data_IF_000130662667
#
_entry.id   IF_000130662667
#
_cell.length_a   1.000
_cell.length_b   1.000
_cell.length_c   1.000
_cell.angle_alpha   90.00
_cell.angle_beta   90.00
_cell.angle_gamma   90.00
#
_symmetry.space_group_name_H-M   'P 1'
#
loop_
_entity.id
_entity.type
_entity.pdbx_description
1 polymer ?
#
# COMPACT_ATOMS: atom_id res chain seq x y z
N UNK A 1 17.53 -31.38 20.96
CA UNK A 1 17.55 -29.67 20.65
C UNK A 1 16.59 -29.12 20.97
N UNK A 2 16.18 -28.58 21.49
CA UNK A 2 15.14 -28.09 21.89
C UNK A 2 14.80 -26.94 21.10
N UNK A 3 13.56 -26.77 20.05
CA UNK A 3 13.41 -26.12 19.36
C UNK A 3 13.62 -24.78 19.48
N UNK A 4 14.43 -23.85 18.76
CA UNK A 4 13.97 -21.75 19.47
C UNK A 4 12.90 -21.58 18.38
N UNK A 5 12.18 -22.35 17.73
CA UNK A 5 10.97 -21.89 16.50
C UNK A 5 9.86 -21.39 17.42
N UNK A 6 9.33 -20.32 17.51
CA UNK A 6 7.90 -19.84 18.26
C UNK A 6 6.99 -20.70 16.77
N UNK A 7 6.08 -21.23 17.65
CA UNK A 7 4.84 -21.35 16.19
C UNK A 7 3.47 -20.72 16.65
N UNK A 8 3.13 -19.75 15.77
CA UNK A 8 2.42 -18.58 15.99
C UNK A 8 1.02 -19.06 15.81
N UNK A 9 0.00 -19.11 16.21
CA UNK A 9 -1.55 -19.25 15.89
C UNK A 9 -2.22 -18.14 15.69
N UNK A 10 -2.85 -18.29 14.82
CA UNK A 10 -3.85 -17.20 14.58
C UNK A 10 -5.28 -16.86 15.31
N UNK A 11 -5.86 -16.48 15.52
CA UNK A 11 -7.01 -16.12 16.60
C UNK A 11 -7.97 -15.47 15.60
N UNK A 12 -9.33 -16.00 15.50
CA UNK A 12 -10.42 -14.84 15.02
C UNK A 12 -11.18 -14.39 16.64
N UNK A 13 -11.97 -13.85 16.21
CA UNK A 13 -13.08 -13.59 16.63
C UNK A 13 -13.97 -14.48 16.81
N UNK A 14 -14.72 -14.58 18.03
CA UNK A 14 -15.81 -15.54 18.38
C UNK A 14 -15.23 -17.00 18.23
N UNK A 15 -13.66 -17.22 18.18
CA UNK A 15 -13.32 -18.68 18.07
C UNK A 15 -12.40 -18.79 19.20
N UNK A 16 -12.83 -18.45 20.41
CA UNK A 16 -12.05 -18.40 21.57
C UNK A 16 -11.70 -20.19 21.86
N UNK A 17 -13.03 -20.80 22.14
CA UNK A 17 -12.64 -22.27 22.55
C UNK A 17 -11.94 -23.16 21.46
N UNK A 18 -11.97 -22.72 20.01
CA UNK A 18 -11.56 -23.59 19.14
C UNK A 18 -9.93 -23.06 19.25
N UNK A 19 -9.34 -22.15 19.82
CA UNK A 19 -7.71 -21.54 19.80
C UNK A 19 -7.22 -21.81 20.64
N UNK A 20 -8.05 -22.09 22.04
CA UNK A 20 -7.78 -22.64 22.93
C UNK A 20 -7.43 -24.53 22.66
N UNK A 21 -8.28 -25.07 22.01
CA UNK A 21 -7.98 -26.59 21.92
C UNK A 21 -6.75 -26.65 20.78
N UNK A 22 -6.83 -25.71 19.62
CA UNK A 22 -6.17 -25.81 18.62
C UNK A 22 -4.26 -24.98 19.09
N UNK A 23 -4.11 -24.02 20.07
CA UNK A 23 -2.76 -23.73 21.06
C UNK A 23 -2.34 -24.99 22.01
N UNK A 24 -3.39 -25.98 22.20
CA UNK A 24 -2.82 -26.86 23.32
C UNK A 24 -2.20 -28.33 22.17
N UNK A 25 -3.37 -28.47 21.01
CA UNK A 25 -2.83 -29.74 20.23
C UNK A 25 -1.82 -29.47 19.52
N UNK A 26 -1.62 -28.27 19.04
CA UNK A 26 -0.40 -27.96 17.69
C UNK A 26 0.96 -27.58 19.03
N UNK A 27 0.55 -27.21 20.37
CA UNK A 27 1.83 -26.70 21.28
C UNK A 27 2.29 -25.20 21.12
N UNK A 28 1.53 -24.62 20.68
CA UNK A 28 1.73 -23.19 19.92
C UNK A 28 2.27 -22.36 20.79
N UNK A 29 2.99 -21.35 20.80
CA UNK A 29 4.19 -20.53 21.90
C UNK A 29 3.21 -19.12 21.57
N UNK A 30 2.73 -18.78 20.69
CA UNK A 30 2.54 -17.18 20.63
C UNK A 30 1.06 -17.56 19.99
N UNK A 31 0.02 -16.87 20.09
CA UNK A 31 -1.31 -16.20 19.64
C UNK A 31 -0.94 -14.99 18.79
N UNK A 32 -1.60 -14.73 17.58
CA UNK A 32 -1.92 -13.44 16.72
C UNK A 32 -3.13 -13.49 16.74
N UNK A 33 -3.56 -12.11 16.90
CA UNK A 33 -4.74 -12.03 16.18
C UNK A 33 -5.26 -11.36 14.96
N UNK A 34 -6.23 -12.13 14.43
CA UNK A 34 -6.15 -11.85 12.68
C UNK A 34 -6.97 -10.29 12.59
N UNK A 35 -6.29 -10.04 11.16
CA UNK A 35 -6.26 -8.50 10.53
C UNK A 35 -7.53 -7.88 11.82
N UNK A 36 -7.18 -6.85 12.73
CA UNK A 36 -8.17 -5.70 13.37
C UNK A 36 -9.29 -6.53 14.39
N UNK A 37 -8.81 -7.82 14.44
CA UNK A 37 -10.11 -9.19 15.37
C UNK A 37 -9.30 -8.68 17.13
N UNK A 38 -10.39 -8.34 17.99
CA UNK A 38 -10.21 -7.93 19.27
C UNK A 38 -9.67 -9.41 19.71
N UNK A 39 -8.59 -9.63 20.54
CA UNK A 39 -8.32 -11.49 20.95
C UNK A 39 -9.36 -11.37 22.49
N UNK A 40 -10.30 -12.73 22.54
CA UNK A 40 -11.25 -13.02 23.40
C UNK A 40 -10.33 -12.94 25.16
N UNK A 41 -10.63 -12.34 26.06
CA UNK A 41 -9.92 -12.96 27.14
C UNK A 41 -9.78 -13.73 27.77
N UNK A 42 -10.65 -15.06 27.32
CA UNK A 42 -9.94 -16.31 28.22
C UNK A 42 -8.95 -16.99 26.90
N UNK A 43 -8.80 -16.48 25.72
CA UNK A 43 -7.17 -16.40 24.52
C UNK A 43 -6.35 -15.85 25.18
N UNK A 44 -6.01 -14.44 25.81
CA UNK A 44 -4.86 -13.80 26.89
C UNK A 44 -4.77 -14.57 27.74
N UNK A 45 -5.48 -15.45 29.12
CA UNK A 45 -5.42 -15.95 29.98
C UNK A 45 -4.64 -17.46 29.62
N UNK A 46 -4.31 -17.81 28.40
CA UNK A 46 -3.53 -18.59 27.90
C UNK A 46 -2.32 -18.89 28.28
N UNK A 47 -1.57 -17.59 28.87
CA UNK A 47 -0.30 -16.71 29.15
C UNK A 47 0.58 -17.17 27.77
N UNK A 48 0.27 -17.11 26.51
CA UNK A 48 1.12 -16.82 25.65
C UNK A 48 1.27 -15.97 25.10
N UNK A 49 2.74 -15.85 24.54
CA UNK A 49 2.85 -14.01 23.83
C UNK A 49 2.11 -13.73 23.13
N UNK A 50 1.85 -12.67 22.99
CA UNK A 50 0.53 -12.04 21.89
C UNK A 50 1.05 -10.61 20.86
N UNK A 51 0.91 -11.53 19.58
CA UNK A 51 1.05 -10.69 18.46
C UNK A 51 -0.04 -10.24 18.14
N UNK A 52 -0.27 -8.52 17.95
CA UNK A 52 -1.18 -7.91 17.38
C UNK A 52 -0.60 -6.81 16.11
N UNK A 53 -2.12 -7.49 15.49
CA UNK A 53 -1.55 -6.75 13.80
C UNK A 53 -2.34 -4.83 13.68
N UNK A 54 -1.10 -4.29 13.31
CA UNK A 54 -1.27 -3.21 13.78
C UNK A 54 -1.20 -2.64 12.43
N UNK A 55 -2.27 -1.42 11.97
CA UNK A 55 -2.54 -1.19 10.61
C UNK A 55 -2.19 0.10 10.69
N UNK A 56 -1.20 1.31 10.93
CA UNK A 56 -0.48 2.39 10.67
C UNK A 56 -1.57 3.94 10.19
N UNK A 57 -2.26 3.02 8.87
CA UNK A 57 -2.85 4.34 7.76
C UNK A 57 -4.07 3.73 7.60
N UNK A 58 -4.82 3.50 8.71
CA UNK A 58 -5.93 2.98 8.36
C UNK A 58 -7.05 2.78 9.34
N UNK A 59 -8.22 2.57 9.48
CA UNK A 59 -8.54 2.28 10.61
C UNK A 59 -9.81 3.63 11.52
N UNK A 60 -9.56 4.81 10.79
CA UNK A 60 -9.48 6.30 11.59
C UNK A 60 -10.42 6.84 10.71
N UNK A 61 -11.23 6.40 10.02
CA UNK A 61 -12.48 7.29 9.09
C UNK A 61 -13.24 8.34 9.47
N UNK A 62 -13.35 8.60 11.05
CA UNK A 62 -13.48 9.86 11.82
C UNK A 62 -12.71 10.60 11.32
N UNK A 63 -11.62 10.56 11.18
CA UNK A 63 -10.51 11.47 11.53
C UNK A 63 -10.23 11.82 9.43
N UNK A 64 -9.94 10.79 9.14
CA UNK A 64 -9.68 11.23 7.42
C UNK A 64 -10.46 11.67 6.85
N UNK A 65 -11.89 11.24 7.02
CA UNK A 65 -12.95 12.25 6.41
C UNK A 65 -12.64 13.94 6.40
N UNK A 66 -12.08 14.41 7.33
CA UNK A 66 -11.75 15.91 7.44
C UNK A 66 -10.56 16.65 6.80
N UNK A 67 -9.85 14.95 6.50
CA UNK A 67 -8.49 15.48 6.03
C UNK A 67 -8.72 14.51 4.74
N UNK A 68 -9.19 14.41 3.39
CA UNK A 68 -9.91 13.93 2.16
C UNK A 68 -8.39 13.65 1.46
N UNK A 69 -8.22 15.57 1.30
CA UNK A 69 -7.18 15.95 0.49
C UNK A 69 -5.63 15.37 0.84
N UNK A 70 -5.56 14.50 2.55
CA UNK A 70 -4.38 13.81 2.69
C UNK A 70 -4.82 12.26 2.36
N UNK A 71 -5.47 11.45 1.92
CA UNK A 71 -5.41 10.21 1.69
C UNK A 71 -4.36 9.97 0.66
N UNK A 72 -3.90 8.41 0.06
CA UNK A 72 -2.67 8.34 -0.75
C UNK A 72 -3.59 8.58 -2.58
N UNK A 73 -2.03 9.01 -2.53
CA UNK A 73 -2.61 9.62 -4.77
C UNK A 73 -2.35 8.44 -5.70
N UNK A 74 -2.50 8.38 -6.97
CA UNK A 74 -1.96 7.50 -7.57
C UNK A 74 -2.37 8.34 -8.73
N UNK A 75 -1.28 8.29 -9.93
CA UNK A 75 -1.39 8.32 -11.20
C UNK A 75 -2.21 6.99 -12.13
N UNK A 76 -3.44 7.45 -12.69
CA UNK A 76 -4.06 7.09 -13.22
C UNK A 76 -4.01 7.18 -15.03
N UNK A 77 -4.18 5.97 -15.80
CA UNK A 77 -4.05 6.13 -17.45
C UNK A 77 -5.30 5.92 -17.52
N UNK A 78 -6.05 6.95 -18.46
CA UNK A 78 -7.19 6.45 -19.49
C UNK A 78 -7.14 4.99 -20.70
N UNK A 79 -8.06 5.06 -20.84
CA UNK A 79 -7.99 4.38 -21.92
C UNK A 79 -7.84 4.73 -23.10
N UNK A 80 -7.39 4.56 -24.24
CA UNK A 80 -6.83 5.12 -25.32
C UNK A 80 -8.49 5.70 -26.19
N UNK A 81 -8.33 6.91 -26.42
CA UNK A 81 -9.89 7.44 -27.20
C UNK A 81 -9.19 7.82 -28.94
N UNK A 82 -9.94 7.08 -29.86
CA UNK A 82 -9.36 7.73 -30.95
C UNK A 82 -10.51 9.26 -31.69
N UNK A 83 -9.64 10.52 -32.09
CA UNK A 83 -10.50 11.49 -32.75
C UNK A 83 -10.65 11.36 -33.96
N UNK A 84 -11.74 11.61 -33.92
CA UNK A 84 -12.76 11.49 -35.17
C UNK A 84 -12.37 12.99 -35.72
N UNK A 85 -12.16 13.92 -35.39
CA UNK A 85 -12.15 15.37 -35.32
C UNK A 85 -10.89 16.10 -35.37
N UNK A 86 -10.82 17.27 -35.30
CA UNK A 86 -10.13 18.41 -34.06
C UNK A 86 -10.59 18.14 -32.67
N UNK A 87 -11.05 17.61 -32.35
CA UNK A 87 -11.65 17.74 -30.54
C UNK A 87 -12.03 16.48 -30.73
N UNK A 88 -11.52 15.98 -29.03
CA UNK A 88 -11.94 14.76 -28.73
C UNK A 88 -11.80 14.66 -26.82
N UNK A 89 -13.03 14.17 -26.82
CA UNK A 89 -13.45 14.20 -25.56
C UNK A 89 -12.87 12.77 -24.60
N UNK A 90 -12.54 12.63 -23.42
CA UNK A 90 -11.50 11.80 -22.63
C UNK A 90 -12.38 11.51 -21.50
N UNK A 91 -12.65 10.66 -21.09
CA UNK A 91 -13.79 9.96 -20.00
C UNK A 91 -12.25 9.83 -19.16
N UNK A 92 -12.55 10.40 -17.73
CA UNK A 92 -11.12 9.99 -16.78
C UNK A 92 -11.49 8.54 -16.21
N UNK A 93 -13.17 8.56 -15.56
CA UNK A 93 -13.24 7.47 -14.72
C UNK A 93 -13.32 5.74 -15.66
N UNK A 94 -13.84 6.12 -17.05
CA UNK A 94 -14.14 4.99 -17.35
C UNK A 94 -13.16 3.46 -16.79
N UNK A 95 -13.82 2.47 -16.85
CA UNK A 95 -13.16 1.31 -16.72
C UNK A 95 -12.56 1.87 -15.45
N UNK A 96 -12.59 2.47 -14.22
CA UNK A 96 -12.15 2.37 -13.05
C UNK A 96 -13.02 2.25 -11.81
N UNK A 97 -12.91 2.40 -10.69
CA UNK A 97 -13.78 1.34 -9.64
C UNK A 97 -14.22 2.98 -8.84
N UNK A 98 -14.91 3.60 -8.95
CA UNK A 98 -15.62 5.21 -8.44
C UNK A 98 -15.75 4.70 -6.96
N UNK A 99 -15.73 3.83 -6.43
CA UNK A 99 -16.20 3.81 -4.89
C UNK A 99 -14.39 3.33 -4.47
N UNK A 100 -13.66 3.23 -5.17
CA UNK A 100 -12.35 3.18 -4.50
C UNK A 100 -11.27 4.33 -5.18
N UNK A 101 -11.77 5.07 -6.08
CA UNK A 101 -10.78 6.24 -6.71
C UNK A 101 -11.65 7.53 -7.23
N UNK A 102 -11.06 8.47 -6.84
CA UNK A 102 -11.46 9.95 -7.26
C UNK A 102 -10.79 10.68 -8.12
N UNK A 103 -10.81 11.71 -8.72
CA UNK A 103 -10.22 12.68 -9.52
C UNK A 103 -9.43 13.81 -8.61
N UNK A 104 -8.58 13.54 -8.65
CA UNK A 104 -7.68 15.26 -7.72
C UNK A 104 -8.08 16.55 -8.70
N UNK A 105 -9.19 17.03 -8.11
CA UNK A 105 -9.54 18.37 -9.30
C UNK A 105 -9.08 19.17 -8.29
N UNK A 106 -8.57 19.30 -6.97
CA UNK A 106 -7.63 20.22 -6.16
C UNK A 106 -6.76 20.83 -6.37
N UNK A 107 -6.32 19.44 -7.03
CA UNK A 107 -4.79 20.28 -7.92
C UNK A 107 -4.58 20.94 -9.00
N UNK A 108 -4.11 21.43 -9.46
CA UNK A 108 -4.17 22.26 -10.56
C UNK A 108 -3.61 21.34 -11.47
N UNK A 109 -4.66 21.06 -12.68
CA UNK A 109 -4.31 19.82 -13.98
C UNK A 109 -3.27 19.98 -14.83
N UNK A 110 -3.50 21.25 -15.09
CA UNK A 110 -2.26 21.99 -16.18
C UNK A 110 -0.65 21.60 -15.37
N UNK A 111 -0.86 21.66 -14.10
CA UNK A 111 0.56 21.37 -13.65
C UNK A 111 0.61 19.59 -13.14
N UNK A 112 0.16 18.84 -12.87
CA UNK A 112 0.18 17.99 -12.80
C UNK A 112 -0.46 16.58 -13.59
N UNK A 113 -1.32 16.85 -14.40
CA UNK A 113 -1.94 16.34 -15.29
C UNK A 113 -0.93 16.13 -17.00
N UNK A 114 -1.26 15.06 -17.47
CA UNK A 114 -0.65 15.12 -18.95
C UNK A 114 -1.95 14.50 -20.15
N UNK A 115 -2.03 15.08 -21.22
CA UNK A 115 -2.47 14.74 -22.32
C UNK A 115 -1.29 14.27 -23.26
N UNK A 116 -1.57 12.95 -23.92
CA UNK A 116 -0.30 12.10 -24.41
C UNK A 116 -1.41 11.83 -25.86
N UNK A 117 -0.97 12.26 -27.21
CA UNK A 117 -1.65 11.60 -28.19
C UNK A 117 -0.31 10.41 -28.27
N UNK A 118 -0.93 9.27 -28.42
CA UNK A 118 -0.34 7.74 -28.19
C UNK A 118 0.35 7.70 -29.41
N UNK A 119 -0.47 8.06 -31.22
CA UNK A 119 -0.27 7.74 -31.97
C UNK A 119 1.18 8.75 -32.49
N UNK A 120 1.75 9.52 -31.84
CA UNK A 120 3.22 10.45 -32.09
C UNK A 120 4.05 10.10 -31.07
N UNK A 121 3.14 9.92 -29.72
CA UNK A 121 3.97 10.44 -28.17
C UNK A 121 4.47 11.54 -27.81
N UNK A 122 3.55 12.09 -28.69
CA UNK A 122 3.91 13.88 -28.49
C UNK A 122 2.94 14.18 -27.05
N UNK A 123 3.15 15.16 -26.09
CA UNK A 123 2.13 15.58 -25.12
C UNK A 123 1.89 16.70 -25.41
N UNK A 124 0.09 16.98 -25.42
CA UNK A 124 -0.20 17.91 -26.06
C UNK A 124 -0.12 19.11 -24.90
N UNK A 125 0.05 20.28 -25.55
CA UNK A 125 0.48 20.92 -24.56
C UNK A 125 -0.55 21.82 -24.02
N UNK A 126 -0.38 22.20 -23.04
CA UNK A 126 -1.79 22.58 -21.84
C UNK A 126 -2.83 23.39 -22.31
N UNK A 127 -2.68 24.40 -23.56
CA UNK A 127 -3.17 25.30 -24.03
C UNK A 127 -4.32 24.90 -24.72
N UNK A 128 -4.16 23.31 -25.14
CA UNK A 128 -4.92 22.41 -25.82
C UNK A 128 -5.74 21.82 -25.05
N UNK A 129 -6.14 21.45 -24.54
CA UNK A 129 -6.74 20.71 -23.39
C UNK A 129 -7.71 21.47 -22.57
N UNK A 130 -8.88 21.17 -21.74
CA UNK A 130 -9.53 21.97 -20.89
C UNK A 130 -10.11 20.69 -19.85
N UNK A 131 -10.09 20.83 -18.89
CA UNK A 131 -11.23 19.37 -17.41
C UNK A 131 -12.89 19.93 -17.53
N UNK A 132 -13.90 19.54 -18.04
CA UNK A 132 -15.01 19.53 -17.30
C UNK A 132 -14.77 18.67 -15.91
N UNK A 133 -14.95 19.75 -14.48
CA UNK A 133 -14.76 19.18 -12.93
C UNK A 133 -16.42 18.20 -12.65
N UNK A 134 -17.69 18.67 -14.17
CA UNK A 134 -18.97 18.21 -13.83
C UNK A 134 -19.16 16.97 -14.22
N UNK A 135 -18.06 16.62 -15.37
CA UNK A 135 -18.56 14.93 -16.01
C UNK A 135 -17.44 14.30 -15.97
N UNK A 136 -16.07 14.70 -15.59
CA UNK A 136 -14.89 14.09 -15.27
C UNK A 136 -14.70 14.20 -16.63
N UNK A 137 -14.54 14.32 -17.42
CA UNK A 137 -14.16 15.02 -18.95
C UNK A 137 -12.94 15.35 -19.11
N UNK A 138 -11.92 14.83 -19.89
CA UNK A 138 -10.77 16.10 -20.53
C UNK A 138 -11.55 16.64 -22.27
N UNK A 139 -11.45 17.66 -22.33
CA UNK A 139 -11.43 18.09 -23.76
C UNK A 139 -10.34 18.40 -24.61
N UNK A 140 -9.80 17.69 -25.51
CA UNK A 140 -8.85 17.86 -26.24
C UNK A 140 -9.43 18.53 -27.25
N UNK A 141 -8.82 19.98 -27.52
CA UNK A 141 -9.11 20.88 -28.54
C UNK A 141 -8.17 21.08 -29.73
N UNK A 142 -7.33 20.40 -29.70
CA UNK A 142 -5.89 20.59 -30.73
C UNK A 142 -5.75 19.12 -30.94
N UNK A 143 -6.57 18.23 -31.15
CA UNK A 143 -6.69 16.93 -31.72
C UNK A 143 -6.20 16.69 -32.87
N UNK A 144 -5.70 15.68 -33.60
CA UNK A 144 -5.35 15.16 -35.02
C UNK A 144 -6.48 14.04 -35.00
N UNK A 145 -7.58 14.28 -36.05
CA UNK A 145 -8.01 12.88 -36.85
C UNK A 145 -7.66 12.02 -37.24
N UNK A 146 -8.07 10.62 -36.49
CA UNK A 146 -7.28 9.54 -36.46
C UNK A 146 -6.47 9.58 -35.61
N UNK A 147 -5.84 10.07 -34.93
CA UNK A 147 -4.56 10.21 -33.67
C UNK A 147 -5.54 9.89 -32.35
N UNK A 148 -4.66 8.71 -31.38
CA UNK A 148 -5.23 8.50 -30.45
C UNK A 148 -4.87 9.00 -29.49
N UNK A 149 -5.52 9.44 -28.09
CA UNK A 149 -5.71 9.86 -26.58
C UNK A 149 -5.91 9.72 -25.57
N UNK A 150 -4.37 9.90 -24.32
CA UNK A 150 -4.43 9.29 -23.29
C UNK A 150 -5.11 10.30 -22.23
N UNK A 151 -5.15 10.40 -20.91
CA UNK A 151 -5.04 11.74 -20.48
C UNK A 151 -4.38 10.36 -19.31
N UNK A 152 -2.97 11.29 -18.38
CA UNK A 152 -2.45 10.53 -17.14
C UNK A 152 -3.18 11.75 -16.46
N UNK A 153 -3.53 11.00 -15.17
CA UNK A 153 -4.27 12.38 -13.94
C UNK A 153 -4.13 11.71 -12.59
N UNK A 154 -3.80 12.60 -11.96
CA UNK A 154 -4.19 12.26 -9.98
C UNK A 154 -5.66 11.52 -9.96
N UNK A 155 -5.16 10.89 -9.15
CA UNK A 155 -6.75 9.96 -8.22
C UNK A 155 -6.27 9.99 -6.86
N UNK A 156 -7.31 10.14 -5.73
CA UNK A 156 -7.16 9.88 -4.60
C UNK A 156 -7.56 8.03 -4.56
N UNK A 157 -7.08 7.40 -3.48
CA UNK A 157 -7.56 6.52 -3.38
C UNK A 157 -8.17 6.38 -2.31
N UNK A 158 -10.07 6.12 -2.19
CA UNK A 158 -10.60 6.45 -0.98
C UNK A 158 -11.21 5.32 -0.37
N UNK A 159 -11.02 4.37 -0.88
CA UNK A 159 -10.95 3.32 -0.06
C UNK A 159 -9.88 2.23 -0.23
N UNK A 160 -8.89 1.46 1.00
CA UNK A 160 -8.02 0.97 1.19
C UNK A 160 -7.97 -0.14 0.30
N UNK A 161 -6.65 -0.38 -0.03
CA UNK A 161 -6.76 -1.28 -1.53
C UNK A 161 -6.71 -2.50 -0.84
N UNK A 162 -6.04 -3.07 0.15
CA UNK A 162 -6.10 -4.44 1.34
C UNK A 162 -7.04 -4.51 1.90
N UNK A 163 -8.04 -3.50 2.16
CA UNK A 163 -9.25 -4.28 2.79
C UNK A 163 -10.46 -4.34 2.00
N UNK A 164 -10.07 -3.44 0.51
CA UNK A 164 -11.38 -3.61 -0.48
C UNK A 164 -10.43 -5.11 -0.90
N UNK A 165 -9.69 -5.65 -0.64
CA UNK A 165 -9.35 -7.18 -1.45
C UNK A 165 -10.15 -7.87 -0.15
N UNK A 166 -9.75 -7.86 0.74
CA UNK A 166 -9.80 -9.07 1.81
C UNK A 166 -11.84 -8.39 1.89
N UNK A 167 -12.34 -7.36 1.54
CA UNK A 167 -14.12 -7.54 1.60
C UNK A 167 -14.56 -7.99 0.63
N UNK A 168 -13.95 -8.10 -0.63
CA UNK A 168 -13.89 -8.73 -1.63
C UNK A 168 -14.14 -10.75 -1.58
N UNK A 169 -12.79 -10.89 -0.94
CA UNK A 169 -12.62 -12.35 -0.33
C UNK A 169 -13.07 -13.07 0.57
N UNK A 170 -13.07 -11.92 1.31
CA UNK A 170 -14.51 -13.18 2.79
C UNK A 170 -15.47 -12.09 2.98
N UNK A 171 -15.77 -11.53 1.96
CA UNK A 171 -17.52 -11.78 1.79
C UNK A 171 -17.98 -10.56 3.07
N UNK A 172 -17.40 -9.70 3.43
CA UNK A 172 -17.16 -8.67 4.82
C UNK A 172 -19.06 -7.71 4.59
N UNK A 173 -19.54 -7.95 3.44
CA UNK A 173 -20.49 -7.39 2.96
C UNK A 173 -20.67 -5.98 3.75
N UNK A 174 -21.68 -5.71 4.81
CA UNK A 174 -22.10 -4.15 5.47
C UNK A 174 -20.77 -3.58 6.22
N UNK A 175 -19.46 -4.54 6.02
CA UNK A 175 -18.04 -3.36 6.77
C UNK A 175 -18.19 -2.53 6.33
N UNK A 176 -17.86 -1.05 7.00
CA UNK A 176 -17.67 0.24 6.47
C UNK A 176 -16.33 -0.19 6.11
N UNK A 177 -15.90 0.54 4.86
CA UNK A 177 -14.72 1.01 3.84
C UNK A 177 -13.62 1.52 4.67
N UNK A 178 -12.73 0.96 4.77
CA UNK A 178 -12.12 2.05 5.61
C UNK A 178 -11.12 2.77 4.33
N UNK A 179 -10.85 3.95 5.09
CA UNK A 179 -9.80 5.24 4.10
C UNK A 179 -8.56 4.76 4.61
N UNK A 180 -7.68 4.99 3.45
CA UNK A 180 -5.97 4.66 3.73
C UNK A 180 -6.08 6.66 3.99
N UNK A 181 -4.07 6.32 5.00
CA UNK A 181 -3.84 7.81 5.07
C UNK A 181 -2.46 7.97 4.07
N UNK A 182 -1.99 9.28 4.03
CA UNK A 182 -0.50 9.38 3.47
C UNK A 182 0.13 10.22 4.72
N UNK A 183 0.68 9.55 5.15
CA UNK A 183 1.68 10.02 6.21
C UNK A 183 2.72 11.00 5.76
N UNK A 184 3.06 11.09 4.14
CA UNK A 184 3.88 12.15 3.47
C UNK A 184 3.20 13.59 3.99
N UNK A 185 2.03 13.46 4.57
CA UNK A 185 1.27 14.88 5.30
C UNK A 185 1.65 15.35 6.57
N UNK A 186 2.27 16.25 6.82
CA UNK A 186 2.55 16.44 8.12
C UNK A 186 1.54 16.06 9.24
N UNK A 187 0.26 16.93 9.10
CA UNK A 187 -1.10 16.35 10.22
C UNK A 187 -1.09 14.94 10.14
N UNK A 188 -1.39 14.32 8.62
CA UNK A 188 -1.47 12.73 9.01
C UNK A 188 -0.32 12.26 9.86
N UNK A 189 1.12 12.57 9.71
CA UNK A 189 1.99 11.96 9.93
C UNK A 189 1.87 12.25 11.67
N UNK A 190 1.61 12.91 12.02
CA UNK A 190 1.21 13.39 13.42
C UNK A 190 0.21 12.66 14.02
N UNK A 191 -0.70 12.81 13.46
CA UNK A 191 -1.88 12.11 13.97
C UNK A 191 -1.43 10.16 14.44
N UNK A 192 -1.10 9.85 12.81
CA UNK A 192 -0.84 8.41 13.19
C UNK A 192 0.28 8.23 14.11
N UNK A 193 1.73 8.51 14.68
CA UNK A 193 2.24 8.52 15.90
C UNK A 193 1.65 8.92 17.08
N UNK A 194 0.83 9.73 17.15
CA UNK A 194 -0.01 10.18 18.11
C UNK A 194 -0.78 9.53 18.71
N UNK A 195 -1.32 8.26 17.88
CA UNK A 195 -2.55 7.30 17.36
C UNK A 195 -1.77 5.99 18.30
N UNK A 196 -0.46 5.87 17.30
CA UNK A 196 0.38 4.85 17.83
C UNK A 196 0.62 4.67 19.02
N UNK A 197 1.49 5.67 19.54
CA UNK A 197 1.68 6.06 21.25
C UNK A 197 0.72 5.80 22.14
N UNK A 198 -0.93 6.07 21.89
CA UNK A 198 -1.95 5.89 22.50
C UNK A 198 -2.26 4.61 22.25
N UNK A 199 -2.30 3.47 21.54
CA UNK A 199 -2.59 2.33 21.19
C UNK A 199 -1.25 1.62 21.60
N UNK A 200 -0.20 1.77 21.71
CA UNK A 200 0.51 1.02 22.87
C UNK A 200 0.60 0.91 24.27
N UNK A 201 -0.15 2.18 24.93
CA UNK A 201 -0.80 2.24 26.22
C UNK A 201 -1.74 1.51 26.63
N UNK A 202 -2.32 1.52 25.36
CA UNK A 202 -4.13 0.44 25.77
C UNK A 202 -3.81 -0.57 25.36
N UNK A 203 -2.67 -1.21 25.01
CA UNK A 203 -2.56 -2.79 24.58
C UNK A 203 -1.42 -3.18 25.52
N UNK A 204 -1.35 -3.08 26.74
CA UNK A 204 -0.29 -4.28 27.75
C UNK A 204 0.19 -5.20 27.59
N UNK A 205 -1.12 -6.02 27.09
CA UNK A 205 -1.42 -7.48 26.74
C UNK A 205 -0.41 -7.67 25.52
N UNK A 206 0.13 -6.70 24.60
CA UNK A 206 1.03 -7.31 22.97
C UNK A 206 2.18 -7.21 23.80
N UNK A 207 2.86 -8.27 23.02
CA UNK A 207 4.14 -8.55 23.04
C UNK A 207 4.89 -8.37 21.78
N UNK A 208 4.81 -8.49 20.98
CA UNK A 208 4.89 -7.92 19.35
C UNK A 208 3.90 -7.29 19.00
N UNK A 209 4.61 -5.72 18.14
CA UNK A 209 3.83 -5.34 17.03
C UNK A 209 4.15 -6.07 15.61
N UNK A 210 2.67 -6.43 14.93
CA UNK A 210 3.30 -7.01 13.86
C UNK A 210 2.54 -5.78 12.74
N UNK A 211 3.59 -4.87 12.19
CA UNK A 211 3.14 -4.09 11.38
C UNK A 211 2.23 -4.52 9.72
N UNK A 212 1.47 -4.62 9.93
CA UNK A 212 0.49 -4.98 8.50
C UNK A 212 -0.06 -3.90 7.46
N UNK A 213 0.92 -3.88 6.30
CA UNK A 213 0.39 -3.10 5.01
C UNK A 213 1.21 -1.66 4.83
N UNK A 214 2.35 -1.82 5.32
CA UNK A 214 3.23 -0.75 5.69
C UNK A 214 3.22 0.48 4.61
N UNK A 215 3.29 1.51 4.70
CA UNK A 215 3.70 2.82 4.20
C UNK A 215 4.00 2.23 2.50
N UNK A 216 3.09 2.36 1.79
CA UNK A 216 3.40 2.39 0.25
C UNK A 216 4.10 1.00 -0.03
N UNK A 217 3.86 -0.20 0.60
CA UNK A 217 4.50 -1.56 0.16
C UNK A 217 3.73 -1.75 -1.47
N UNK A 218 2.61 -2.04 -1.37
CA UNK A 218 2.01 -2.59 -2.43
C UNK A 218 0.59 -1.32 -3.01
N UNK A 219 0.02 -1.36 -4.16
CA UNK A 219 -0.89 -0.77 -4.50
C UNK A 219 -2.10 -1.88 -5.25
N UNK A 220 -3.22 -2.41 -4.92
CA UNK A 220 -3.38 -2.92 -5.70
C UNK A 220 -4.79 -2.04 -5.94
N UNK A 221 -5.09 -1.68 -7.64
CA UNK A 221 -6.46 -0.85 -8.07
C UNK A 221 -7.07 -2.23 -8.57
N UNK A 222 -8.62 -1.95 -8.10
CA UNK A 222 -9.72 -2.70 -9.05
C UNK A 222 -10.35 -1.88 -10.64
N UNK A 223 -10.72 -3.02 -11.38
CA UNK A 223 -11.62 -1.91 -12.30
C UNK A 223 -12.93 -1.96 -11.74
N UNK A 224 -13.74 -1.78 -12.53
CA UNK A 224 -15.76 -1.55 -12.67
C UNK A 224 -15.65 -3.39 -12.13
N UNK A 225 -15.17 -4.26 -12.40
CA UNK A 225 -15.34 -5.82 -12.92
C UNK A 225 -14.65 -6.46 -11.57
N UNK A 226 -14.37 -5.53 -10.21
CA UNK A 226 -13.67 -5.62 -9.37
C UNK A 226 -12.19 -6.82 -9.82
N UNK A 227 -11.66 -6.67 -10.88
CA UNK A 227 -10.21 -6.89 -11.50
C UNK A 227 -9.25 -6.01 -11.15
N UNK A 228 -8.15 -7.30 -10.66
CA UNK A 228 -7.09 -6.05 -10.37
C UNK A 228 -6.59 -5.75 -11.58
N UNK A 229 -6.09 -3.97 -11.40
CA UNK A 229 -5.62 -3.33 -12.78
C UNK A 229 -4.29 -3.17 -12.51
N UNK A 230 -3.84 -2.46 -11.24
CA UNK A 230 -2.34 -1.98 -11.07
C UNK A 230 -1.95 -3.16 -9.94
N UNK A 231 -0.96 -3.49 -9.88
CA UNK A 231 -0.09 -3.63 -9.06
C UNK A 231 0.97 -3.09 -9.18
N UNK A 232 1.65 -2.28 -7.55
CA UNK A 232 2.83 -1.59 -7.72
C UNK A 232 3.23 -2.61 -6.14
N UNK A 233 4.27 -3.42 -6.53
CA UNK A 233 4.84 -3.55 -5.35
C UNK A 233 6.01 -2.94 -4.81
N UNK A 234 6.28 -1.34 -5.26
CA UNK A 234 7.53 -1.07 -4.12
C UNK A 234 6.94 0.05 -3.97
N UNK A 235 5.58 0.75 -4.18
CA UNK A 235 4.89 1.67 -3.64
C UNK A 235 5.09 2.99 -4.47
N UNK A 236 5.57 2.71 -5.44
CA UNK A 236 5.69 3.67 -6.65
C UNK A 236 5.05 4.52 -7.41
N UNK A 237 3.81 3.96 -7.90
CA UNK A 237 3.07 4.31 -8.57
C UNK A 237 1.66 5.31 -7.56
N UNK A 238 2.31 4.80 -6.41
CA UNK A 238 1.34 5.52 -5.16
C UNK A 238 1.68 6.47 -4.26
N UNK A 239 0.89 7.41 -3.30
CA UNK A 239 1.32 8.48 -2.74
C UNK A 239 2.50 9.38 -3.70
N UNK A 240 1.91 9.79 -4.85
CA UNK A 240 2.45 10.90 -5.94
C UNK A 240 1.64 12.10 -5.70
N UNK A 241 1.01 12.80 -4.40
CA UNK A 241 0.60 13.24 -4.14
C UNK A 241 1.30 15.09 -4.78
N UNK A 242 0.78 16.25 -5.27
CA UNK A 242 0.87 17.25 -5.32
C UNK A 242 2.25 18.05 -4.50
N UNK A 243 2.05 17.33 -3.04
CA UNK A 243 3.25 17.83 -2.49
C UNK A 243 4.57 16.94 -2.37
N UNK A 244 4.34 15.86 -2.47
CA UNK A 244 5.46 15.34 -2.91
C UNK A 244 6.17 15.26 -4.16
N UNK A 245 5.14 15.33 -4.86
CA UNK A 245 5.83 15.82 -6.29
C UNK A 245 7.19 16.80 -6.21
N UNK A 246 6.00 17.79 -5.59
CA UNK A 246 7.16 19.32 -4.92
C UNK A 246 8.04 19.39 -4.75
N UNK A 247 8.64 18.35 -3.26
CA UNK A 247 9.74 18.26 -2.49
C UNK A 247 10.49 17.22 -3.04
N UNK A 248 10.05 16.23 -4.25
CA UNK A 248 11.26 16.09 -4.94
C UNK A 248 11.94 16.46 -6.08
N UNK A 249 10.73 17.67 -6.93
CA UNK A 249 11.66 18.53 -7.49
C UNK A 249 12.30 19.49 -6.60
N UNK A 250 12.54 19.68 -5.77
CA UNK A 250 13.04 20.35 -4.97
C UNK A 250 14.63 20.03 -4.58
N UNK A 251 14.17 18.74 -4.59
CA UNK A 251 15.71 17.68 -3.91
C UNK A 251 15.92 17.28 -4.75
N UNK A 252 15.70 17.05 -6.07
CA UNK A 252 16.24 16.24 -7.14
C UNK A 252 16.68 16.99 -8.57
N UNK A 253 15.85 18.47 -8.59
CA UNK A 253 16.11 19.55 -9.17
C UNK A 253 15.89 19.31 -10.63
N UNK A 254 14.43 18.20 -10.75
CA UNK A 254 14.09 18.18 -12.01
C UNK A 254 12.49 17.73 -11.73
N UNK A 255 11.70 17.92 -12.34
CA UNK A 255 10.09 17.45 -12.73
C UNK A 255 10.03 15.92 -12.85
N UNK A 256 9.30 15.20 -12.07
CA UNK A 256 8.35 13.93 -12.92
C UNK A 256 7.20 14.54 -13.44
N UNK A 257 7.22 13.76 -14.46
CA UNK A 257 6.02 13.61 -15.50
C UNK A 257 5.11 12.44 -14.97
N UNK A 258 3.71 12.53 -15.01
CA UNK A 258 2.98 11.68 -14.92
C UNK A 258 3.26 10.21 -15.33
N UNK A 259 3.86 10.25 -16.79
CA UNK A 259 4.20 8.94 -17.66
C UNK A 259 5.27 8.59 -16.76
N UNK A 260 5.87 8.88 -16.45
CA UNK A 260 7.37 8.47 -15.56
C UNK A 260 6.48 7.52 -14.89
N UNK A 261 5.18 7.43 -14.23
CA UNK A 261 4.80 6.56 -13.40
C UNK A 261 3.75 5.55 -13.90
N UNK A 262 2.65 6.16 -15.04
CA UNK A 262 2.08 4.95 -15.81
C UNK A 262 2.78 4.57 -16.75
N UNK A 263 3.87 5.00 -17.81
CA UNK A 263 4.92 4.24 -18.38
C UNK A 263 3.79 3.38 -19.64
N UNK A 264 3.20 4.29 -20.07
CA UNK A 264 2.19 3.75 -20.89
C UNK A 264 1.36 2.72 -21.07
N UNK A 265 0.74 2.45 -19.43
CA UNK A 265 0.02 1.20 -18.78
C UNK A 265 0.97 0.41 -18.08
N UNK A 266 2.24 0.38 -18.24
CA UNK A 266 3.25 -0.64 -17.98
C UNK A 266 2.87 -0.28 -15.76
N UNK A 267 2.94 0.62 -15.72
CA UNK A 267 2.97 1.29 -13.83
C UNK A 267 4.16 0.66 -13.32
N UNK A 268 5.17 1.18 -13.99
CA UNK A 268 6.41 0.57 -13.47
C UNK A 268 6.20 -0.94 -13.32
N UNK A 269 6.10 -1.46 -13.72
CA UNK A 269 6.20 -3.12 -13.44
C UNK A 269 7.65 -3.68 -13.18
N UNK A 270 7.56 -4.66 -12.21
CA UNK A 270 8.89 -5.40 -11.33
C UNK A 270 9.67 -6.09 -12.48
N UNK A 271 9.32 -6.46 -13.78
CA UNK A 271 9.66 -7.47 -15.07
C UNK A 271 10.64 -5.82 -15.91
N UNK A 272 10.77 -4.62 -15.63
CA UNK A 272 11.55 -3.84 -16.16
C UNK A 272 12.68 -3.30 -15.92
N UNK A 273 13.65 -2.79 -16.52
CA UNK A 273 14.78 -2.06 -15.72
C UNK A 273 14.48 -0.65 -15.71
N UNK A 274 14.63 -0.29 -14.43
CA UNK A 274 14.23 1.16 -13.59
C UNK A 274 14.72 2.03 -14.41
N UNK A 275 14.08 2.95 -14.85
CA UNK A 275 14.63 4.15 -15.35
C UNK A 275 15.16 5.10 -14.72
N UNK A 276 15.90 5.94 -14.51
CA UNK A 276 16.41 7.25 -14.12
C UNK A 276 15.45 8.04 -12.53
N UNK A 277 14.55 8.27 -13.60
CA UNK A 277 13.72 8.64 -12.78
C UNK A 277 12.45 8.08 -11.85
N UNK A 278 12.32 6.51 -11.86
CA UNK A 278 11.73 5.57 -10.98
C UNK A 278 12.82 5.24 -10.02
N UNK A 279 13.77 5.15 -10.32
CA UNK A 279 15.05 4.99 -9.15
C UNK A 279 15.21 6.27 -8.26
N UNK A 280 14.86 7.20 -8.90
CA UNK A 280 15.40 8.35 -8.01
C UNK A 280 14.00 8.84 -6.85
N UNK A 281 12.87 8.31 -7.72
CA UNK A 281 11.67 8.85 -6.73
C UNK A 281 12.04 7.48 -6.15
N UNK A 282 12.07 6.21 -5.73
CA UNK A 282 12.27 4.92 -4.98
C UNK A 282 13.35 5.10 -4.08
N UNK A 283 14.41 6.42 -4.35
CA UNK A 283 15.15 6.45 -2.89
C UNK A 283 14.45 7.93 -2.92
N UNK A 284 13.95 8.80 -3.12
CA UNK A 284 13.16 9.57 -2.15
C UNK A 284 11.92 9.04 -1.27
N UNK A 285 11.40 8.43 -1.47
CA UNK A 285 10.13 7.65 -0.76
C UNK A 285 11.12 6.62 -0.02
N UNK A 286 11.80 6.24 -0.32
CA UNK A 286 12.66 5.01 0.78
C UNK A 286 13.26 6.13 1.99
N UNK A 287 13.74 6.89 1.52
CA UNK A 287 14.17 8.08 2.98
C UNK A 287 13.27 7.93 3.67
N UNK A 288 12.03 8.17 3.26
CA UNK A 288 11.05 8.64 4.12
C UNK A 288 10.15 7.77 4.88
N UNK A 289 10.43 6.86 4.27
CA UNK A 289 9.97 5.40 5.11
C UNK A 289 10.30 4.73 5.98
N UNK A 290 12.00 4.94 5.92
CA UNK A 290 12.92 4.65 6.79
C UNK A 290 12.90 5.01 7.92
N UNK A 291 12.92 6.27 7.54
CA UNK A 291 12.60 7.11 9.05
C UNK A 291 11.59 6.81 9.85
N UNK A 292 10.46 6.83 9.06
CA UNK A 292 8.99 6.52 9.72
C UNK A 292 9.02 4.56 10.10
N UNK A 293 9.12 3.98 9.77
CA UNK A 293 9.57 3.11 10.08
C UNK A 293 10.28 2.59 11.22
N UNK A 294 11.52 3.20 11.51
CA UNK A 294 12.18 3.41 12.28
C UNK A 294 11.60 3.65 13.89
N UNK A 295 10.75 4.74 13.31
CA UNK A 295 10.10 5.86 14.52
C UNK A 295 9.24 4.91 15.26
N UNK A 296 8.61 4.13 14.28
CA UNK A 296 7.77 2.94 14.74
C UNK A 296 7.90 1.67 15.63
N UNK A 297 9.17 1.27 15.46
CA UNK A 297 9.82 0.40 16.10
C UNK A 297 10.55 0.80 17.29
N UNK A 298 11.01 2.32 17.25
CA UNK A 298 11.91 2.83 18.55
C UNK A 298 10.22 2.95 19.74
N UNK A 299 9.46 3.73 18.97
CA UNK A 299 7.87 3.46 19.72
C UNK A 299 7.95 2.33 20.39
N UNK A 300 8.05 1.11 20.14
CA UNK A 300 7.57 -0.27 20.42
C UNK A 300 8.57 -0.82 21.20
N UNK A 301 10.07 -0.63 20.47
CA UNK A 301 10.28 -0.80 21.70
C UNK A 301 10.78 -0.17 23.54
N UNK A 302 10.45 1.02 22.73
CA UNK A 302 10.57 2.13 24.49
C UNK A 302 9.16 1.89 25.21
N UNK A 303 8.08 0.83 24.47
CA UNK A 303 6.99 0.09 25.28
C UNK A 303 7.18 -1.00 25.72
N UNK A 304 8.61 -1.19 25.55
CA UNK A 304 8.88 -2.89 25.84
C UNK A 304 8.83 -3.97 24.76
N UNK A 305 7.86 -3.74 24.13
CA UNK A 305 7.31 -4.25 22.63
C UNK A 305 8.63 -4.68 21.78
N UNK A 306 8.19 -6.01 20.96
CA UNK A 306 9.13 -6.34 19.80
C UNK A 306 8.32 -5.62 18.49
N UNK A 307 9.19 -4.96 17.36
CA UNK A 307 8.51 -4.74 16.39
C UNK A 307 8.83 -5.89 15.33
N UNK A 308 7.80 -5.72 14.56
CA UNK A 308 7.91 -6.88 13.45
C UNK A 308 7.22 -5.78 12.28
N UNK A 309 7.36 -6.59 10.83
CA UNK A 309 7.07 -6.20 9.57
C UNK A 309 6.42 -6.99 8.85
N UNK A 310 5.17 -6.66 8.03
CA UNK A 310 4.51 -7.86 7.48
C UNK A 310 5.25 -7.34 5.87
N UNK A 311 5.86 -7.99 5.04
CA UNK A 311 6.38 -7.40 3.92
C UNK A 311 5.35 -8.24 2.68
N UNK A 312 4.22 -8.73 2.92
CA UNK A 312 3.62 -9.06 1.64
C UNK A 312 3.60 -10.49 1.07
N UNK A 313 2.98 -11.05 0.60
CA UNK A 313 3.38 -12.21 -0.16
C UNK A 313 4.22 -12.70 -1.33
N UNK A 314 4.98 -11.68 -1.36
CA UNK A 314 6.23 -11.88 -2.05
C UNK A 314 7.10 -10.68 -1.48
N UNK A 315 8.17 -11.24 -0.79
CA UNK A 315 9.37 -10.40 -0.28
C UNK A 315 9.91 -8.83 -1.04
N UNK A 316 9.34 -8.47 -2.07
CA UNK A 316 9.46 -7.46 -2.71
C UNK A 316 9.56 -6.10 -2.20
N UNK A 317 8.65 -6.02 -0.85
CA UNK A 317 9.01 -4.58 -0.66
C UNK A 317 10.22 -4.26 0.58
N UNK A 318 10.72 -5.02 0.44
CA UNK A 318 12.14 -4.43 0.96
C UNK A 318 13.18 -3.80 0.30
N UNK A 319 13.08 -3.93 -1.35
CA UNK A 319 13.81 -3.31 -2.08
C UNK A 319 13.92 -1.12 -1.70
N UNK A 320 12.21 -0.59 -1.31
CA UNK A 320 12.38 0.61 -0.42
C UNK A 320 13.07 0.79 0.65
N UNK A 321 13.56 -0.23 1.34
CA UNK A 321 14.60 0.14 2.68
C UNK A 321 16.03 -0.41 2.24
N UNK A 322 16.52 -1.00 0.88
CA UNK A 322 17.73 -1.34 0.66
C UNK A 322 18.92 -1.27 1.72
N UNK A 323 20.13 -1.11 1.31
CA UNK A 323 21.40 -0.80 2.65
C UNK A 323 20.52 -0.44 4.28
N UNK A 324 19.66 -0.21 4.28
CA UNK A 324 19.44 0.78 5.39
C UNK A 324 18.78 0.17 6.27
N UNK A 325 18.23 -1.22 5.79
CA UNK A 325 17.29 -2.16 6.32
C UNK A 325 17.51 -2.52 7.66
N UNK A 326 19.01 -3.27 8.25
CA UNK A 326 19.60 -3.01 9.62
C UNK A 326 19.42 -2.16 10.30
N UNK A 327 19.29 -0.41 9.87
CA UNK A 327 18.98 0.66 10.26
C UNK A 327 17.61 0.66 11.25
N UNK A 328 16.81 0.22 10.65
CA UNK A 328 15.11 0.06 11.00
C UNK A 328 15.01 -0.20 12.55
N UNK A 329 15.79 -1.40 13.20
CA UNK A 329 15.74 -1.85 14.64
C UNK A 329 14.12 -2.70 14.46
N UNK A 330 13.61 -3.50 13.33
CA UNK A 330 12.76 -4.57 13.27
C UNK A 330 13.40 -5.82 13.81
N UNK A 331 12.20 -6.43 14.81
CA UNK A 331 13.40 -7.70 15.14
C UNK A 331 12.78 -8.82 14.26
N UNK A 332 11.98 -8.93 13.71
CA UNK A 332 11.21 -9.62 12.95
C UNK A 332 10.74 -9.07 11.60
N UNK A 333 10.52 -10.47 10.37
CA UNK A 333 9.57 -9.59 9.62
C UNK A 333 9.27 -11.03 9.15
N UNK A 334 7.70 -10.78 8.41
CA UNK A 334 6.60 -11.80 8.13
C UNK A 334 7.02 -11.74 6.56
N UNK A 335 7.22 -12.99 5.76
CA UNK A 335 7.67 -13.34 4.59
C UNK A 335 6.91 -14.69 3.96
N UNK A 336 5.59 -14.90 3.07
CA UNK A 336 5.03 -15.88 2.19
C UNK A 336 6.35 -16.48 1.80
N UNK A 337 7.10 -17.72 2.22
CA UNK A 337 8.03 -18.49 1.57
C UNK A 337 7.48 -19.90 1.06
N UNK A 338 7.77 -19.42 -0.48
CA UNK A 338 7.12 -19.91 -1.42
C UNK A 338 8.28 -20.80 -1.43
N UNK A 339 9.43 -20.57 -1.96
CA UNK A 339 10.38 -21.47 -1.78
C UNK A 339 11.77 -21.33 -1.43
N UNK A 340 13.02 -22.39 -1.42
CA UNK A 340 14.25 -22.03 -0.62
C UNK A 340 15.07 -20.61 -1.28
N UNK A 341 14.28 -20.12 -2.47
CA UNK A 341 15.05 -18.96 -2.82
C UNK A 341 14.78 -17.79 -1.79
N UNK A 342 13.45 -17.34 -1.44
CA UNK A 342 13.09 -16.32 -1.10
C UNK A 342 12.93 -16.35 0.76
N UNK A 343 13.26 -18.02 1.16
CA UNK A 343 14.09 -17.93 2.32
C UNK A 343 15.16 -17.49 2.28
N UNK A 344 15.99 -17.70 1.70
CA UNK A 344 17.48 -17.34 2.16
C UNK A 344 17.68 -15.73 1.54
N UNK A 345 16.75 -15.15 1.47
CA UNK A 345 16.34 -13.40 1.02
C UNK A 345 16.23 -12.97 1.90
N UNK A 346 15.04 -13.34 2.48
CA UNK A 346 14.54 -12.85 4.04
C UNK A 346 15.95 -13.25 5.13
N UNK A 347 16.29 -14.60 4.66
CA UNK A 347 17.51 -14.60 6.08
C UNK A 347 18.41 -14.26 5.96
N UNK A 348 19.12 -13.90 4.66
CA UNK A 348 20.07 -12.93 4.60
C UNK A 348 20.33 -11.26 4.89
N UNK A 349 18.48 -11.03 4.99
CA UNK A 349 18.77 -9.14 5.52
C UNK A 349 18.92 -8.66 6.93
N UNK A 350 20.19 -8.05 6.74
CA UNK A 350 20.63 -7.93 8.03
C UNK A 350 19.66 -7.08 9.51
N UNK A 351 20.30 -7.35 10.43
CA UNK A 351 19.94 -7.10 11.57
C UNK A 351 17.95 -7.70 12.09
N UNK A 352 17.80 -8.29 10.88
CA UNK A 352 16.60 -9.17 11.48
C UNK A 352 16.76 -10.22 12.11
N UNK A 353 16.41 -10.44 13.65
CA UNK A 353 16.52 -11.45 14.68
C UNK A 353 15.79 -12.83 13.92
N UNK A 354 14.79 -12.99 13.36
CA UNK A 354 14.22 -14.36 12.94
C UNK A 354 13.41 -14.04 11.85
N UNK A 355 12.57 -14.53 11.24
CA UNK A 355 11.60 -14.66 9.81
C UNK A 355 10.30 -15.69 10.78
N UNK A 356 9.38 -15.29 10.56
CA UNK A 356 7.76 -15.72 10.50
C UNK A 356 7.28 -16.26 8.96
N UNK A 357 7.66 -17.34 9.20
CA UNK A 357 7.10 -18.16 7.15
C UNK A 357 5.34 -18.23 7.60
N UNK A 358 4.84 -18.17 6.56
CA UNK A 358 3.65 -18.32 7.21
C UNK A 358 3.16 -20.38 6.75
N UNK A 359 2.85 -20.65 7.14
CA UNK A 359 2.48 -22.07 6.62
C UNK A 359 0.65 -21.92 6.26
N UNK A 360 0.35 -22.09 5.00
CA UNK A 360 -0.87 -22.14 4.57
C UNK A 360 -1.49 -23.76 3.79
N UNK A 361 -1.80 -24.00 5.03
CA UNK A 361 -2.43 -25.71 4.24
C UNK A 361 -3.51 -25.74 3.52
N UNK A 362 -4.05 -24.82 3.57
CA UNK A 362 -5.70 -24.94 3.16
C UNK A 362 -5.64 -24.80 1.61
N UNK A 363 -3.69 -24.25 0.76
CA UNK A 363 -3.82 -23.98 -0.71
C UNK A 363 -3.01 -25.24 -1.03
N UNK A 364 -3.06 -26.19 -0.35
CA UNK A 364 -2.04 -27.43 -0.73
C UNK A 364 -2.56 -28.53 -1.61
N UNK A 365 -4.24 -28.67 -1.53
CA UNK A 365 -4.59 -29.48 -1.95
C UNK A 365 -5.18 -29.14 -3.62
N UNK A 366 -4.93 -27.94 -3.75
CA UNK A 366 -5.86 -27.16 -5.34
C UNK A 366 -4.10 -26.56 -5.89
N UNK A 367 -3.08 -26.73 -5.15
CA UNK A 367 -1.67 -26.28 -5.76
C UNK A 367 -0.40 -27.62 -5.91
N UNK A 368 -0.93 -28.62 -5.38
CA UNK A 368 0.02 -29.90 -5.60
C UNK A 368 -0.30 -30.93 -6.13
N UNK A 369 -1.52 -30.74 -7.17
CA UNK A 369 -1.76 -31.66 -7.85
C UNK A 369 -2.62 -31.32 -9.46
#
# INVERSE_FOLDING_TARGET
>A
MTSTGRFTLPSEENFAEKTKELAELWGADAIRNSDGTHLDEAVLALGKKIYSAYFPTRAHNEWITLHMDETPQVYLLTARILAESNAVDVPLMDGFFEEQLKPNRDADPHKYWEVVDRTTGEVVDPSGWTLDPGEDTVHVTAAVPMHEYTVSFLAYIIWDPVEMYNHLTNDWGDKEHEIPFDIYHPATRKFVFDTFEQWLKDSPQVDVVRFTTFFYQFTLLFDEKRREKVVDWFGCACTVSPRALDDFEKEYGYRLRPEDFVDGGAYNSAWRVPRKAQRDWIDFLSGFVRENVKRLADMSHAAGKEAMMFLGDQWIGTEPYKDGFEKLGLDAVVGSIGDGTTTRMIADIPGVKYTEGRFLPYFFPDTFY
#
